data_IF_102466957171
#
_entry.id   IF_102466957171
#
_cell.length_a   1.000
_cell.length_b   1.000
_cell.length_c   1.000
_cell.angle_alpha   90.00
_cell.angle_beta   90.00
_cell.angle_gamma   90.00
#
_symmetry.space_group_name_H-M   'P 1'
#
loop_
_entity.id
_entity.type
_entity.pdbx_description
1 polymer ?
#
# COMPACT_ATOMS: atom_id res chain seq x y z
N UNK A 1 -11.58 17.64 8.65
CA UNK A 1 -13.17 17.05 8.31
C UNK A 1 -12.74 15.82 7.25
N UNK A 2 -12.20 14.53 7.46
CA UNK A 2 -11.95 13.45 6.21
C UNK A 2 -13.52 13.60 5.78
N UNK A 3 -13.79 13.87 4.32
CA UNK A 3 -14.90 13.13 3.85
C UNK A 3 -15.15 11.53 3.78
N UNK A 4 -16.13 10.91 3.90
CA UNK A 4 -16.51 10.16 3.99
C UNK A 4 -16.02 9.25 2.99
N UNK A 5 -16.16 10.01 1.93
CA UNK A 5 -15.76 9.59 0.25
C UNK A 5 -14.51 9.43 0.32
N UNK A 6 -13.33 9.32 1.45
CA UNK A 6 -11.78 9.40 0.68
C UNK A 6 -11.69 7.76 1.54
N UNK A 7 -12.48 7.30 2.22
CA UNK A 7 -12.00 5.61 3.31
C UNK A 7 -12.65 4.64 2.71
N UNK A 8 -13.83 5.05 0.96
CA UNK A 8 -14.08 3.85 1.14
C UNK A 8 -13.16 3.72 -1.04
N UNK A 9 -12.51 4.53 -1.25
CA UNK A 9 -11.95 4.45 -2.38
C UNK A 9 -10.67 3.38 -2.78
N UNK A 10 -10.29 3.20 -1.56
CA UNK A 10 -9.15 2.28 -1.07
C UNK A 10 -8.96 0.93 -1.07
N UNK A 11 -10.76 0.60 -0.87
CA UNK A 11 -11.09 -0.72 -0.58
C UNK A 11 -11.39 -1.84 -1.81
N UNK A 12 -11.35 -0.99 -3.19
CA UNK A 12 -11.31 -1.90 -4.31
C UNK A 12 -10.61 -2.27 -4.92
N UNK A 13 -9.50 -2.93 -5.38
CA UNK A 13 -8.43 -3.19 -6.12
C UNK A 13 -7.58 -4.85 -5.44
N UNK A 14 -7.98 -5.87 -6.28
CA UNK A 14 -7.32 -6.95 -5.51
C UNK A 14 -8.35 -7.99 -5.27
N UNK A 15 -9.57 -8.00 -4.94
CA UNK A 15 -10.27 -9.46 -4.71
C UNK A 15 -10.40 -10.31 -5.99
N UNK A 16 -9.02 -10.71 -5.93
CA UNK A 16 -8.99 -12.50 -6.67
C UNK A 16 -9.77 -13.25 -5.90
N UNK A 17 -10.93 -13.73 -6.37
CA UNK A 17 -11.40 -15.41 -5.70
C UNK A 17 -11.37 -16.22 -6.80
N UNK A 18 -10.53 -17.13 -5.80
CA UNK A 18 -9.79 -18.23 -6.59
C UNK A 18 -9.43 -17.75 -8.13
N UNK A 19 -8.13 -16.74 -8.38
CA UNK A 19 -7.52 -16.57 -8.83
C UNK A 19 -7.82 -16.21 -10.46
N UNK A 20 -9.20 -16.18 -10.63
CA UNK A 20 -10.04 -15.48 -11.47
C UNK A 20 -10.54 -14.04 -11.40
N UNK A 21 -10.40 -12.90 -12.03
CA UNK A 21 -11.06 -12.05 -12.12
C UNK A 21 -12.49 -12.13 -12.43
N UNK A 22 -12.94 -11.67 -10.70
CA UNK A 22 -14.74 -11.30 -10.58
C UNK A 22 -14.47 -10.09 -11.37
N UNK A 23 -15.88 -10.19 -12.15
CA UNK A 23 -16.46 -9.19 -12.94
C UNK A 23 -17.04 -8.30 -11.67
N UNK A 24 -16.42 -7.33 -11.09
CA UNK A 24 -17.07 -6.39 -10.04
C UNK A 24 -17.55 -5.64 -10.77
N UNK A 25 -18.92 -4.92 -10.76
CA UNK A 25 -19.71 -4.15 -11.55
C UNK A 25 -19.20 -2.87 -11.20
N UNK A 26 -17.78 -2.70 -10.67
CA UNK A 26 -16.92 -1.49 -10.21
C UNK A 26 -15.94 -1.36 -11.33
N UNK A 27 -15.18 -0.61 -11.93
CA UNK A 27 -14.35 -0.10 -12.55
C UNK A 27 -12.81 -0.45 -11.55
N UNK A 28 -11.72 -1.31 -12.42
CA UNK A 28 -10.71 -1.47 -11.38
C UNK A 28 -9.82 0.08 -11.47
N UNK A 29 -8.95 0.00 -10.72
CA UNK A 29 -7.52 1.28 -10.78
C UNK A 29 -7.03 1.75 -12.49
N UNK A 30 -6.91 1.15 -12.90
CA UNK A 30 -6.29 1.12 -14.36
C UNK A 30 -7.63 1.95 -15.15
N UNK A 31 -8.47 1.32 -15.24
CA UNK A 31 -9.71 2.09 -16.00
C UNK A 31 -10.10 3.45 -15.57
N UNK A 32 -9.62 3.61 -13.80
CA UNK A 32 -10.11 4.51 -13.54
C UNK A 32 -9.00 6.03 -14.09
N UNK A 33 -7.71 5.46 -14.17
CA UNK A 33 -6.58 6.19 -14.25
C UNK A 33 -6.59 6.58 -15.89
N UNK A 34 -7.29 5.35 -16.77
CA UNK A 34 -7.02 5.90 -18.18
C UNK A 34 -8.47 6.99 -18.75
N UNK A 35 -9.75 6.84 -17.34
CA UNK A 35 -10.42 8.38 -17.61
C UNK A 35 -10.07 9.18 -17.34
N UNK A 36 -9.36 9.58 -16.27
CA UNK A 36 -8.88 10.50 -16.01
C UNK A 36 -8.03 11.06 -16.73
N UNK A 37 -7.42 10.27 -17.46
CA UNK A 37 -6.42 11.16 -18.56
C UNK A 37 -6.98 11.40 -19.88
N UNK A 38 -7.97 10.54 -19.95
CA UNK A 38 -9.03 10.54 -21.55
C UNK A 38 -10.14 12.04 -20.68
N UNK A 39 -10.11 12.46 -19.92
CA UNK A 39 -11.16 13.92 -19.31
C UNK A 39 -12.36 12.42 -19.74
N UNK A 40 -12.37 11.37 -19.64
CA UNK A 40 -13.56 10.39 -19.62
C UNK A 40 -14.48 10.69 -18.34
N UNK A 41 -15.69 10.61 -18.07
CA UNK A 41 -16.98 10.26 -17.03
C UNK A 41 -16.62 8.97 -16.85
N UNK A 42 -16.06 8.68 -15.74
CA UNK A 42 -15.92 7.58 -15.50
C UNK A 42 -17.10 6.68 -15.01
N UNK A 43 -18.01 7.35 -14.84
CA UNK A 43 -19.58 7.07 -13.99
C UNK A 43 -20.16 5.56 -15.54
N UNK A 44 -19.98 5.84 -16.34
CA UNK A 44 -20.44 4.80 -17.18
C UNK A 44 -20.61 3.43 -16.99
N UNK A 45 -18.99 3.44 -16.70
CA UNK A 45 -18.50 2.48 -16.23
C UNK A 45 -18.84 1.58 -14.50
N UNK A 46 -19.41 2.86 -13.71
CA UNK A 46 -20.02 2.18 -12.24
C UNK A 46 -21.52 1.23 -12.89
N UNK A 47 -21.85 0.02 -12.11
CA UNK A 47 -23.07 -0.61 -12.44
C UNK A 47 -23.91 0.38 -11.23
N UNK A 48 -25.32 0.51 -12.21
CA UNK A 48 -26.47 1.32 -10.81
C UNK A 48 -26.41 0.74 -9.73
N UNK A 49 -25.94 -0.45 -9.10
CA UNK A 49 -26.05 -1.16 -8.00
C UNK A 49 -25.39 -0.42 -7.01
N UNK A 50 -24.19 -0.17 -7.84
CA UNK A 50 -22.99 0.66 -6.73
C UNK A 50 -22.52 2.21 -7.16
N UNK A 51 -23.88 2.68 -7.73
CA UNK A 51 -23.95 4.16 -7.46
C UNK A 51 -24.21 4.97 -5.95
N UNK A 52 -23.77 5.74 -5.91
CA UNK A 52 -24.13 6.83 -4.35
C UNK A 52 -25.36 6.60 -3.75
N UNK A 53 -26.43 6.95 -4.96
CA UNK A 53 -27.57 7.30 -4.68
C UNK A 53 -28.26 5.88 -4.55
N UNK A 54 -27.79 4.75 -5.18
CA UNK A 54 -28.36 3.62 -4.56
C UNK A 54 -27.76 2.93 -3.51
N UNK A 55 -26.55 3.15 -2.85
CA UNK A 55 -26.05 3.01 -1.70
C UNK A 55 -26.61 3.74 -0.37
N UNK A 56 -26.68 5.12 -0.60
CA UNK A 56 -27.65 6.41 0.16
C UNK A 56 -28.86 5.56 0.27
N UNK A 57 -29.93 4.71 -0.94
CA UNK A 57 -30.99 4.10 -0.66
C UNK A 57 -31.47 3.04 0.56
N UNK A 58 -29.86 2.37 0.07
CA UNK A 58 -29.79 1.03 0.32
C UNK A 58 -29.91 1.33 2.14
N UNK A 59 -28.96 2.26 2.65
CA UNK A 59 -28.48 2.09 4.26
C UNK A 59 -29.61 3.71 4.28
N UNK A 60 -30.56 4.05 3.60
CA UNK A 60 -30.94 5.01 4.14
C UNK A 60 -31.71 4.56 5.49
N UNK A 61 -32.35 5.00 6.66
CA UNK A 61 -32.72 4.85 7.94
C UNK A 61 -32.57 3.53 8.90
N UNK A 62 -31.31 2.66 7.92
CA UNK A 62 -30.84 1.33 8.64
C UNK A 62 -29.76 1.95 9.68
N UNK A 63 -29.30 3.13 9.90
CA UNK A 63 -28.28 4.29 10.67
C UNK A 63 -29.08 5.41 11.24
N UNK A 64 -29.33 5.30 12.56
CA UNK A 64 -29.78 6.47 12.91
C UNK A 64 -28.50 7.58 13.13
N UNK A 65 -28.94 8.97 13.25
CA UNK A 65 -28.12 9.85 13.67
C UNK A 65 -26.98 9.31 14.83
N UNK A 66 -25.42 8.86 14.66
CA UNK A 66 -24.46 9.14 15.53
C UNK A 66 -25.27 10.46 17.01
N UNK A 67 -25.22 9.35 18.13
CA UNK A 67 -25.84 10.65 18.87
C UNK A 67 -24.36 11.33 19.89
N UNK A 68 -24.60 12.56 19.92
CA UNK A 68 -23.30 13.10 20.86
C UNK A 68 -22.98 11.79 22.19
N UNK A 69 -21.64 11.73 22.35
CA UNK A 69 -21.52 10.49 23.43
C UNK A 69 -22.22 10.53 24.86
N UNK A 70 -22.93 11.91 25.28
CA UNK A 70 -23.34 11.85 26.64
C UNK A 70 -25.11 11.11 26.43
N UNK A 71 -25.40 11.06 25.28
CA UNK A 71 -26.54 10.16 25.14
C UNK A 71 -26.71 9.14 24.73
N UNK A 72 -25.43 8.47 24.65
CA UNK A 72 -25.14 6.98 24.62
C UNK A 72 -25.44 6.28 25.69
N UNK A 73 -26.69 5.36 25.95
CA UNK A 73 -26.85 3.89 26.95
C UNK A 73 -25.59 3.69 27.63
N UNK A 74 -25.62 3.70 29.12
CA UNK A 74 -24.49 3.01 29.99
C UNK A 74 -24.69 1.72 29.17
N UNK A 75 -22.94 1.56 28.91
CA UNK A 75 -22.30 0.15 28.13
C UNK A 75 -23.40 -1.38 29.15
N UNK A 76 -24.55 -2.08 28.47
CA UNK A 76 -24.48 -3.24 29.19
C UNK A 76 -24.07 -4.34 29.01
N UNK A 77 -23.24 -4.46 28.16
CA UNK A 77 -22.28 -5.62 27.45
C UNK A 77 -21.34 -5.81 28.55
N UNK A 78 -20.90 -7.65 28.32
CA UNK A 78 -19.69 -7.87 28.61
C UNK A 78 -18.73 -7.02 28.63
N UNK A 79 -18.28 -6.40 29.27
CA UNK A 79 -16.58 -5.86 29.28
C UNK A 79 -15.79 -6.82 28.98
N UNK A 80 -15.44 -7.00 27.32
CA UNK A 80 -14.34 -7.83 27.28
C UNK A 80 -12.73 -7.77 27.58
N UNK A 81 -12.33 -8.57 28.15
CA UNK A 81 -11.01 -8.27 28.44
C UNK A 81 -10.19 -8.73 27.57
N UNK A 82 -9.12 -8.40 26.98
CA UNK A 82 -7.97 -9.47 26.54
C UNK A 82 -7.49 -10.29 27.78
N UNK A 83 -7.56 -11.51 27.42
CA UNK A 83 -6.88 -12.80 28.51
C UNK A 83 -5.59 -11.92 29.01
N UNK A 84 -5.15 -12.21 30.33
CA UNK A 84 -3.86 -11.51 30.61
C UNK A 84 -2.58 -11.94 30.04
N UNK A 85 -2.70 -13.54 29.86
CA UNK A 85 -1.66 -14.45 29.29
C UNK A 85 -1.30 -13.80 27.60
N UNK A 86 -2.17 -13.23 27.05
CA UNK A 86 -2.25 -12.69 25.87
C UNK A 86 -2.24 -11.48 25.62
N UNK A 87 -2.17 -10.72 26.87
CA UNK A 87 -1.40 -9.58 27.07
C UNK A 87 -0.24 -9.11 26.51
N UNK A 88 -0.06 -8.37 25.32
CA UNK A 88 1.06 -8.38 24.88
C UNK A 88 1.84 -7.32 26.04
N UNK A 89 3.26 -7.56 26.82
CA UNK A 89 3.76 -6.66 27.76
C UNK A 89 4.88 -6.09 27.26
N UNK A 90 5.40 -6.45 26.05
CA UNK A 90 6.45 -6.11 25.22
C UNK A 90 6.49 -4.70 24.26
N UNK A 91 7.23 -3.93 24.29
CA UNK A 91 7.10 -2.44 23.70
C UNK A 91 7.54 -2.42 22.80
N UNK A 92 6.96 -2.09 21.42
CA UNK A 92 7.53 -1.98 20.26
C UNK A 92 7.03 -2.94 18.89
N UNK A 93 7.08 -2.84 18.05
CA UNK A 93 6.46 -3.69 16.65
C UNK A 93 6.94 -4.82 16.77
N UNK A 94 5.42 -5.75 15.69
CA UNK A 94 5.74 -7.07 16.17
C UNK A 94 7.04 -7.19 15.42
N UNK A 95 7.89 -8.45 15.03
CA UNK A 95 8.54 -8.74 14.30
C UNK A 95 7.57 -9.80 13.74
N UNK A 96 8.07 -9.05 11.88
CA UNK A 96 6.81 -9.70 10.66
C UNK A 96 7.20 -11.00 10.55
N UNK A 97 6.53 -11.71 11.14
CA UNK A 97 6.10 -12.65 10.41
C UNK A 97 5.45 -13.33 8.86
N UNK A 98 5.70 -12.16 8.05
CA UNK A 98 5.27 -11.96 6.65
C UNK A 98 6.33 -12.45 5.93
N UNK A 99 5.78 -13.84 5.35
CA UNK A 99 6.38 -14.38 4.40
C UNK A 99 6.40 -13.70 2.71
N UNK A 100 7.81 -13.77 2.55
CA UNK A 100 7.53 -13.13 0.87
C UNK A 100 7.51 -13.63 0.00
N UNK A 101 6.43 -13.22 -0.61
CA UNK A 101 5.51 -13.56 -2.06
C UNK A 101 6.24 -13.20 -3.22
N UNK A 102 6.11 -13.93 -4.35
CA UNK A 102 6.86 -13.36 -5.68
C UNK A 102 6.80 -11.63 -5.91
N UNK A 103 5.79 -10.96 -5.44
CA UNK A 103 5.82 -9.35 -5.38
C UNK A 103 6.51 -9.11 -5.05
N UNK A 104 7.26 -9.34 -3.78
CA UNK A 104 7.72 -8.79 -3.00
C UNK A 104 9.46 -8.79 -3.19
N UNK A 105 9.65 -9.98 -4.24
CA UNK A 105 10.94 -10.34 -4.47
C UNK A 105 10.82 -9.44 -5.87
N UNK A 106 12.04 -8.24 -5.67
CA UNK A 106 12.02 -7.22 -7.25
C UNK A 106 12.82 -8.30 -8.20
N UNK A 107 13.02 -7.87 -9.32
CA UNK A 107 13.61 -8.58 -10.16
C UNK A 107 15.35 -8.36 -9.52
N UNK A 108 15.41 -10.02 -9.96
CA UNK A 108 17.36 -9.62 -9.62
C UNK A 108 17.95 -8.72 -10.35
N UNK A 109 18.20 -7.78 -9.45
CA UNK A 109 18.88 -6.60 -9.59
C UNK A 109 20.29 -6.87 -10.81
N UNK A 110 20.15 -5.96 -11.94
CA UNK A 110 21.35 -6.08 -12.54
C UNK A 110 22.40 -6.17 -12.45
N UNK A 111 23.39 -6.23 -12.56
CA UNK A 111 24.85 -6.10 -12.02
C UNK A 111 24.83 -4.92 -11.93
N UNK A 112 25.34 -4.07 -11.03
CA UNK A 112 24.85 -2.63 -11.08
C UNK A 112 26.62 -2.16 -11.58
N UNK A 113 26.64 -1.32 -13.02
CA UNK A 113 27.15 -0.72 -13.50
C UNK A 113 28.05 0.43 -12.64
N UNK A 114 29.28 0.08 -12.74
CA UNK A 114 30.81 1.25 -12.13
C UNK A 114 29.49 2.76 -12.52
N UNK A 115 29.50 3.25 -11.72
CA UNK A 115 28.83 4.76 -11.77
C UNK A 115 29.64 5.77 -12.78
N UNK A 116 30.77 5.29 -12.52
CA UNK A 116 31.93 6.08 -13.79
C UNK A 116 32.29 5.54 -15.42
N UNK A 117 32.68 4.50 -15.41
CA UNK A 117 32.88 3.76 -16.11
C UNK A 117 31.42 3.23 -17.23
N UNK A 118 30.26 2.57 -16.57
CA UNK A 118 29.63 1.96 -16.48
C UNK A 118 29.82 0.86 -17.10
N UNK A 119 30.72 0.00 -16.85
CA UNK A 119 31.12 -0.92 -16.63
C UNK A 119 30.12 -2.53 -15.54
N UNK A 120 30.18 -3.02 -15.89
CA UNK A 120 29.84 -3.71 -14.37
C UNK A 120 31.22 -4.39 -13.81
N UNK A 121 30.93 -5.45 -12.80
CA UNK A 121 32.02 -6.21 -11.95
C UNK A 121 32.55 -5.19 -10.30
N UNK A 122 32.55 -3.83 -10.80
CA UNK A 122 33.44 -2.98 -9.55
C UNK A 122 32.48 -1.77 -9.51
N UNK A 123 32.86 -1.07 -8.13
CA UNK A 123 32.13 -0.34 -7.68
C UNK A 123 32.94 1.29 -8.16
N UNK A 124 32.43 2.40 -8.10
CA UNK A 124 33.03 3.61 -8.73
C UNK A 124 34.41 3.66 -7.88
N UNK A 125 34.52 3.58 -6.13
CA UNK A 125 35.76 3.39 -5.47
C UNK A 125 36.91 2.58 -5.99
N UNK A 126 36.42 1.68 -7.08
CA UNK A 126 37.58 0.59 -7.36
C UNK A 126 37.53 1.08 -8.55
N UNK A 127 37.37 1.77 -9.47
CA UNK A 127 37.54 1.82 -11.07
C UNK A 127 38.79 2.18 -11.39
N UNK A 128 39.49 1.40 -12.41
CA UNK A 128 40.61 1.55 -12.89
C UNK A 128 40.43 3.03 -13.68
N UNK A 129 39.47 3.78 -13.92
CA UNK A 129 39.65 5.02 -14.76
C UNK A 129 39.39 5.91 -13.50
N UNK A 130 38.82 5.48 -12.13
CA UNK A 130 38.75 6.87 -11.36
C UNK A 130 40.16 7.53 -10.77
N UNK A 131 39.82 8.93 -11.55
CA UNK A 131 41.66 9.73 -10.38
C UNK A 131 41.66 9.65 -9.47
N UNK A 132 40.58 8.97 -8.46
CA UNK A 132 40.80 9.60 -6.95
C UNK A 132 41.99 7.99 -6.59
N UNK A 133 41.87 7.05 -7.08
CA UNK A 133 42.73 5.88 -6.87
C UNK A 133 44.21 6.09 -7.51
N UNK A 134 44.82 6.90 -8.31
CA UNK A 134 45.79 6.56 -8.97
C UNK A 134 46.80 7.47 -8.31
N UNK A 135 46.37 8.30 -7.23
CA UNK A 135 47.10 8.98 -6.61
C UNK A 135 48.02 8.56 -5.31
N UNK A 136 47.91 7.68 -4.93
CA UNK A 136 48.64 6.41 -4.17
C UNK A 136 49.94 5.44 -4.01
N UNK A 137 50.64 6.36 -4.61
CA UNK A 137 52.18 5.54 -4.63
C UNK A 137 52.76 6.78 -3.52
N UNK A 138 53.20 5.88 -2.58
CA UNK A 138 54.14 6.02 -1.53
C UNK A 138 54.55 5.45 -1.87
N UNK A 139 56.12 6.21 -2.06
CA UNK A 139 57.56 6.37 -2.14
C UNK A 139 58.01 5.61 -1.21
N UNK A 140 58.49 4.73 -0.55
CA UNK A 140 59.46 4.77 1.01
C UNK A 140 60.70 4.42 -0.19
N UNK A 141 61.67 4.80 -0.27
CA UNK A 141 63.32 4.76 -0.65
C UNK A 141 63.98 4.70 0.67
N UNK A 142 64.66 4.05 1.03
CA UNK A 142 66.13 4.09 1.75
C UNK A 142 66.80 5.60 1.48
#
# INVERSE_FOLDING_TARGET
>A
MISVGHVYYESATKVLQNGKFQKNHLPCSHVLAACKHAHYDFNIYISPYYRLDVIMKVYNNMFGELRHEEYWPPYQGTKIWPHPATKRNAKGRLKSSRIRTEMDIGEQAHPRNCSYCKTPGHTRNHCPHNPGIRGSTSNYGE
#
